data_IF_675424107054
#
_entry.id   IF_675424107054
#
_cell.length_a   1.000
_cell.length_b   1.000
_cell.length_c   1.000
_cell.angle_alpha   90.00
_cell.angle_beta   90.00
_cell.angle_gamma   90.00
#
_symmetry.space_group_name_H-M   'P 1'
#
loop_
_entity.id
_entity.type
_entity.pdbx_description
1 polymer ?
#
# COMPACT_ATOMS: atom_id res chain seq x y z
N UNK A 1 -16.81 1.73 3.95
CA UNK A 1 -15.82 2.06 5.36
C UNK A 1 -15.12 0.25 4.98
N UNK A 2 -15.67 -0.81 5.02
CA UNK A 2 -14.78 -2.00 5.01
C UNK A 2 -13.65 -1.92 3.64
N UNK A 3 -13.75 -1.82 2.53
CA UNK A 3 -13.09 -1.84 1.21
C UNK A 3 -11.89 -0.94 1.43
N UNK A 4 -11.98 0.34 1.55
CA UNK A 4 -11.28 1.64 1.92
C UNK A 4 -9.89 1.05 2.98
N UNK A 5 -10.44 0.45 4.29
CA UNK A 5 -9.24 0.37 5.13
C UNK A 5 -8.95 -1.14 4.88
N UNK A 6 -9.46 -2.14 3.93
CA UNK A 6 -8.50 -3.18 3.89
C UNK A 6 -7.65 -2.90 2.30
N UNK A 7 -8.20 -2.04 1.67
CA UNK A 7 -6.87 -1.46 0.51
C UNK A 7 -5.96 -1.10 1.04
N UNK A 8 -5.58 -0.04 2.07
CA UNK A 8 -4.81 0.66 3.25
C UNK A 8 -4.06 -0.15 3.64
N UNK A 9 -4.67 -1.56 4.73
CA UNK A 9 -3.63 -1.92 5.29
C UNK A 9 -2.77 -3.11 4.16
N UNK A 10 -3.78 -3.71 3.45
CA UNK A 10 -2.72 -4.54 2.90
C UNK A 10 -1.77 -3.50 1.55
N UNK A 11 -1.97 -2.03 1.39
CA UNK A 11 -0.75 -1.81 0.91
C UNK A 11 0.06 -1.08 1.53
N UNK A 12 0.10 -1.30 3.13
CA UNK A 12 1.07 -1.04 3.58
C UNK A 12 1.49 -2.22 4.27
N UNK A 13 1.14 -3.47 4.23
CA UNK A 13 1.74 -4.40 4.17
C UNK A 13 2.52 -4.85 3.37
N UNK A 14 2.05 -4.61 1.91
CA UNK A 14 2.85 -4.65 0.73
C UNK A 14 4.28 -3.61 0.60
N UNK A 15 4.05 -2.01 1.04
CA UNK A 15 4.94 -1.65 1.18
C UNK A 15 6.04 -1.92 2.63
N UNK A 16 6.05 -2.68 3.27
CA UNK A 16 6.60 -2.98 4.59
C UNK A 16 7.60 -4.03 4.20
N UNK A 17 6.74 -5.08 3.63
CA UNK A 17 7.60 -6.39 2.96
C UNK A 17 8.55 -5.89 2.11
N UNK A 18 8.27 -5.00 1.05
CA UNK A 18 9.01 -4.33 -0.02
C UNK A 18 10.00 -3.98 0.47
N UNK A 19 10.28 -3.16 1.56
CA UNK A 19 10.80 -2.22 2.15
C UNK A 19 12.45 -3.24 2.53
N UNK A 20 11.76 -3.80 3.49
CA UNK A 20 12.48 -5.23 4.14
C UNK A 20 13.34 -6.07 3.19
N UNK A 21 12.61 -6.39 1.67
CA UNK A 21 13.77 -7.20 0.90
C UNK A 21 14.68 -6.20 0.11
N UNK A 22 13.73 -5.07 -0.11
CA UNK A 22 15.06 -4.05 -1.26
C UNK A 22 15.83 -3.50 0.14
N UNK A 23 16.35 -3.80 1.39
CA UNK A 23 17.16 -3.84 2.41
C UNK A 23 18.08 -4.72 2.48
N UNK A 24 17.53 -6.28 2.22
CA UNK A 24 17.95 -7.66 2.45
C UNK A 24 18.55 -7.75 1.63
N UNK A 25 18.33 -7.56 -0.29
CA UNK A 25 18.76 -7.92 -1.25
C UNK A 25 20.25 -7.62 -1.13
N UNK A 26 21.13 -5.97 -0.81
CA UNK A 26 22.11 -6.10 -0.28
C UNK A 26 23.44 -6.76 0.63
N UNK A 27 22.59 -7.20 1.08
CA UNK A 27 23.13 -8.16 2.21
C UNK A 27 23.05 -9.96 1.22
N UNK A 28 22.32 -10.18 0.37
CA UNK A 28 22.06 -11.76 0.12
C UNK A 28 22.94 -11.61 -0.93
N UNK A 29 23.85 -12.79 -0.96
CA UNK A 29 24.65 -13.33 -1.50
C UNK A 29 24.23 -13.75 -3.10
N UNK A 30 23.05 -13.50 -3.19
CA UNK A 30 22.41 -13.65 -4.37
C UNK A 30 21.75 -12.77 -4.92
N UNK A 31 22.25 -13.01 -6.70
CA UNK A 31 21.93 -11.56 -7.79
C UNK A 31 20.76 -11.25 -7.64
N UNK A 32 19.57 -11.30 -6.76
CA UNK A 32 18.68 -10.68 -6.42
C UNK A 32 18.23 -9.63 -6.93
N UNK A 33 17.53 -9.11 -8.35
CA UNK A 33 17.10 -7.85 -9.09
C UNK A 33 16.60 -6.95 -8.37
N UNK A 34 16.55 -5.59 -8.24
CA UNK A 34 15.68 -5.09 -7.50
C UNK A 34 14.67 -4.13 -7.77
N UNK A 35 14.36 -4.73 -9.28
CA UNK A 35 12.85 -4.70 -9.98
C UNK A 35 11.76 -5.11 -9.65
N UNK A 36 11.49 -6.59 -8.78
CA UNK A 36 9.81 -6.83 -8.38
C UNK A 36 10.03 -6.13 -7.26
N UNK A 37 10.80 -6.31 -5.94
CA UNK A 37 10.62 -5.31 -4.69
C UNK A 37 10.38 -3.69 -5.06
N UNK A 38 10.95 -3.37 -5.96
CA UNK A 38 10.57 -1.89 -6.64
C UNK A 38 9.12 -1.34 -6.97
N UNK A 39 9.04 -2.15 -8.07
CA UNK A 39 7.14 -2.33 -8.30
C UNK A 39 6.21 -3.03 -6.97
N UNK A 40 6.71 -3.79 -6.37
CA UNK A 40 6.09 -4.36 -4.82
C UNK A 40 6.14 -2.93 -4.23
N UNK A 41 6.69 -2.14 -4.03
CA UNK A 41 6.55 -0.93 -3.26
C UNK A 41 6.08 0.29 -3.77
N UNK A 42 5.96 -0.05 -5.36
CA UNK A 42 5.06 1.00 -5.80
C UNK A 42 3.69 1.04 -5.92
N UNK A 43 3.60 -0.68 -6.33
CA UNK A 43 1.77 -1.12 -5.66
C UNK A 43 1.55 -1.09 -4.78
N UNK A 44 2.13 -1.29 -3.49
CA UNK A 44 1.81 -0.56 -2.49
C UNK A 44 1.64 0.43 -1.67
N UNK A 45 2.38 1.20 -2.53
CA UNK A 45 2.17 2.46 -2.38
C UNK A 45 1.02 3.35 -2.73
N UNK A 46 0.55 2.88 -4.23
CA UNK A 46 -0.55 3.43 -4.71
C UNK A 46 -1.82 2.67 -4.19
N UNK A 47 -1.73 1.55 -3.51
CA UNK A 47 -2.89 0.66 -2.88
C UNK A 47 -3.38 1.52 -1.52
N UNK A 48 -2.03 2.10 -0.90
CA UNK A 48 -2.41 2.72 0.18
C UNK A 48 -3.13 4.21 -0.10
N UNK A 49 -2.61 4.84 -1.15
CA UNK A 49 -3.35 6.01 -1.30
C UNK A 49 -4.62 6.04 -1.86
N UNK A 50 -4.89 4.72 -2.42
CA UNK A 50 -6.48 4.75 -3.01
C UNK A 50 -7.18 4.46 -2.34
N UNK A 51 -6.57 3.49 -0.85
CA UNK A 51 -7.36 2.92 0.10
C UNK A 51 -7.74 4.63 1.16
N UNK A 52 -6.83 5.39 0.76
CA UNK A 52 -7.05 6.42 1.71
C UNK A 52 -8.25 7.16 1.26
N UNK A 53 -8.24 7.56 -0.84
CA UNK A 53 -9.15 8.01 -0.96
C UNK A 53 -10.37 7.96 -1.32
N UNK A 54 -10.54 6.47 -0.82
CA UNK A 54 -11.99 5.12 -0.64
C UNK A 54 -12.41 5.93 0.29
N UNK A 55 -11.86 5.75 1.74
CA UNK A 55 -11.97 6.23 3.28
C UNK A 55 -12.96 7.44 2.98
N UNK A 56 -11.92 8.28 2.46
CA UNK A 56 -12.48 9.90 2.44
C UNK A 56 -14.01 9.84 1.53
N UNK A 57 -13.73 9.72 0.07
CA UNK A 57 -14.43 9.38 -0.73
C UNK A 57 -16.44 8.97 0.17
N UNK A 58 -15.77 8.07 1.07
CA UNK A 58 -17.11 7.48 1.73
C UNK A 58 -17.50 8.29 3.16
N UNK A 59 -16.17 9.15 3.76
CA UNK A 59 -16.73 10.04 4.80
C UNK A 59 -17.18 10.95 4.51
N UNK A 60 -17.00 11.72 3.50
CA UNK A 60 -17.82 12.92 2.82
C UNK A 60 -19.76 12.70 2.27
N UNK A 61 -19.66 11.13 1.72
CA UNK A 61 -20.97 10.55 1.18
C UNK A 61 -21.69 10.58 2.43
N UNK A 62 -21.06 9.84 3.81
CA UNK A 62 -21.68 10.20 4.81
C UNK A 62 -22.52 11.57 5.70
N UNK A 63 -21.72 12.60 5.52
CA UNK A 63 -21.72 13.74 5.90
C UNK A 63 -22.98 14.83 5.01
N UNK A 64 -23.01 14.04 3.83
CA UNK A 64 -23.90 14.86 3.23
C UNK A 64 -25.12 14.26 3.57
N UNK A 65 -25.31 13.03 3.32
CA UNK A 65 -26.58 12.00 4.30
C UNK A 65 -27.50 12.84 5.38
N UNK A 66 -26.71 13.07 6.24
CA UNK A 66 -27.18 13.40 7.15
C UNK A 66 -27.30 15.40 7.52
N UNK A 67 -27.32 16.15 6.37
CA UNK A 67 -27.54 17.02 5.89
C UNK A 67 -29.13 16.86 5.04
#
# INVERSE_FOLDING_TARGET
>A
MFVGRTLFLLGMAFVFFSTVIMITIPFSNSGGGFVTPLFALLNGLLAMGVGELVIDANHRKSLEKSS
#
